data_IF_471054366503
#
_entry.id   IF_471054366503
#
_cell.length_a   1.000
_cell.length_b   1.000
_cell.length_c   1.000
_cell.angle_alpha   90.00
_cell.angle_beta   90.00
_cell.angle_gamma   90.00
#
_symmetry.space_group_name_H-M   'P 1'
#
loop_
_entity.id
_entity.type
_entity.pdbx_description
1 polymer ?
#
# COMPACT_ATOMS: atom_id res chain seq x y z
N UNK A 1 -14.07 -18.20 2.98
CA UNK A 1 -15.30 -18.53 3.24
C UNK A 1 -15.92 -17.31 3.43
N UNK A 2 -17.86 -16.93 3.03
CA UNK A 2 -17.88 -15.80 3.16
C UNK A 2 -18.13 -15.21 4.75
N UNK A 3 -17.98 -14.21 4.94
CA UNK A 3 -19.08 -13.84 6.34
C UNK A 3 -20.47 -13.81 6.57
N UNK A 4 -21.15 -13.76 7.65
CA UNK A 4 -22.38 -14.18 7.65
C UNK A 4 -23.05 -13.08 7.73
N UNK A 5 -22.96 -11.90 6.83
CA UNK A 5 -23.91 -10.81 5.96
C UNK A 5 -24.12 -11.10 4.42
N UNK A 6 -23.00 -12.03 3.78
CA UNK A 6 -23.04 -12.35 2.20
C UNK A 6 -23.53 -13.54 2.50
N UNK A 7 -23.49 -14.82 2.89
CA UNK A 7 -24.00 -16.30 3.13
C UNK A 7 -25.54 -15.77 3.49
N UNK A 8 -26.29 -14.73 4.48
CA UNK A 8 -27.68 -14.66 4.48
C UNK A 8 -28.00 -14.20 2.83
N UNK A 9 -27.38 -13.28 2.48
CA UNK A 9 -28.27 -12.83 1.10
C UNK A 9 -27.93 -14.10 -0.02
N UNK A 10 -27.31 -15.33 0.03
CA UNK A 10 -27.33 -15.97 -0.23
C UNK A 10 -28.06 -17.13 -0.20
N UNK A 11 -28.18 -17.17 1.33
CA UNK A 11 -29.42 -18.28 1.70
C UNK A 11 -30.65 -17.50 1.38
N UNK A 12 -31.09 -16.14 1.37
CA UNK A 12 -32.31 -15.32 1.34
C UNK A 12 -32.89 -15.85 -0.73
N UNK A 13 -31.77 -15.65 -1.37
CA UNK A 13 -31.88 -16.24 -2.89
C UNK A 13 -32.29 -17.38 -2.97
N UNK A 14 -31.79 -18.38 -2.05
CA UNK A 14 -32.31 -20.12 -2.47
C UNK A 14 -33.24 -20.20 -1.78
N UNK A 15 -33.88 -19.61 -1.50
CA UNK A 15 -35.61 -19.95 -0.97
C UNK A 15 -35.84 -19.67 0.60
N UNK A 16 -34.66 -19.03 1.23
CA UNK A 16 -35.05 -18.54 2.28
C UNK A 16 -35.14 -16.95 3.44
N UNK A 17 -36.59 -16.29 2.47
CA UNK A 17 -36.23 -15.08 2.59
C UNK A 17 -36.53 -14.07 3.97
N UNK A 18 -37.38 -15.27 5.20
CA UNK A 18 -36.95 -14.40 6.30
C UNK A 18 -36.02 -14.56 7.07
N UNK A 19 -34.69 -15.24 6.46
CA UNK A 19 -33.57 -15.39 7.17
C UNK A 19 -32.57 -14.14 7.91
N UNK A 20 -32.62 -14.53 9.24
CA UNK A 20 -31.62 -12.57 9.00
C UNK A 20 -30.05 -13.13 9.85
N UNK A 21 -29.47 -11.62 9.06
CA UNK A 21 -28.06 -12.05 10.08
C UNK A 21 -27.47 -12.54 11.22
N UNK A 22 -28.41 -12.22 12.21
CA UNK A 22 -27.76 -12.21 13.46
C UNK A 22 -28.24 -13.99 14.00
N UNK A 23 -29.32 -14.72 13.23
CA UNK A 23 -29.68 -16.00 12.77
C UNK A 23 -28.39 -16.59 12.27
N UNK A 24 -28.10 -16.54 10.97
CA UNK A 24 -26.58 -16.87 10.34
C UNK A 24 -25.82 -17.41 10.92
N UNK A 25 -25.67 -16.13 11.73
CA UNK A 25 -24.44 -15.57 12.32
C UNK A 25 -24.08 -16.87 13.97
N UNK A 26 -25.44 -17.18 14.46
CA UNK A 26 -25.37 -18.25 15.99
C UNK A 26 -25.16 -19.74 14.71
N UNK A 27 -25.82 -19.68 14.08
CA UNK A 27 -25.91 -21.37 12.94
C UNK A 27 -24.47 -21.21 12.94
N UNK A 28 -23.37 -20.41 12.04
CA UNK A 28 -22.50 -20.20 12.10
C UNK A 28 -21.00 -20.96 13.28
N UNK A 29 -21.45 -19.99 14.02
CA UNK A 29 -21.11 -20.30 15.72
C UNK A 29 -21.41 -21.62 16.28
N UNK A 30 -22.67 -22.49 16.36
CA UNK A 30 -22.87 -23.71 16.31
C UNK A 30 -21.97 -24.83 15.16
N UNK A 31 -22.19 -24.79 14.04
CA UNK A 31 -21.50 -25.33 13.47
C UNK A 31 -19.43 -25.38 12.93
N UNK A 32 -19.33 -24.47 13.74
CA UNK A 32 -17.81 -23.88 13.73
C UNK A 32 -17.51 -23.47 12.89
N UNK A 33 -18.11 -22.85 12.07
CA UNK A 33 -17.83 -22.19 10.52
C UNK A 33 -17.53 -20.93 10.82
N UNK A 34 -16.12 -20.27 10.15
CA UNK A 34 -15.68 -18.77 10.81
C UNK A 34 -15.61 -18.20 9.32
N UNK A 35 -15.63 -16.92 9.68
CA UNK A 35 -15.13 -16.16 8.15
C UNK A 35 -13.56 -15.80 8.29
N UNK A 36 -12.94 -16.29 6.92
CA UNK A 36 -11.28 -15.47 7.21
C UNK A 36 -11.38 -14.83 7.24
N UNK A 37 -11.80 -13.62 7.02
CA UNK A 37 -11.98 -12.37 7.06
C UNK A 37 -12.03 -11.80 8.30
N UNK A 38 -11.74 -12.16 9.09
CA UNK A 38 -11.60 -11.46 10.86
C UNK A 38 -10.20 -10.81 10.71
N UNK A 39 -10.17 -9.20 10.10
CA UNK A 39 -9.26 -8.14 10.64
C UNK A 39 -9.51 -7.97 12.33
N UNK A 40 -8.45 -8.26 12.60
CA UNK A 40 -8.25 -7.89 14.58
C UNK A 40 -7.86 -7.21 13.94
N UNK A 41 -8.89 -5.68 14.16
CA UNK A 41 -8.61 -4.31 14.45
C UNK A 41 -7.37 -4.08 15.57
N UNK A 42 -6.01 -4.01 15.91
CA UNK A 42 -4.85 -3.40 16.63
C UNK A 42 -5.06 -2.34 16.89
N UNK A 43 -5.27 -1.26 17.81
CA UNK A 43 -5.52 0.04 18.04
C UNK A 43 -3.99 -0.11 18.68
N UNK A 44 -3.21 1.14 17.73
CA UNK A 44 -1.54 0.98 18.39
C UNK A 44 -2.06 2.52 18.46
N UNK A 45 -1.94 2.14 20.01
CA UNK A 45 -1.87 4.04 20.87
C UNK A 45 -0.40 3.93 20.24
N UNK A 46 0.11 4.82 19.54
CA UNK A 46 1.12 5.61 19.41
C UNK A 46 1.52 6.88 20.29
N UNK A 47 2.96 7.09 20.54
CA UNK A 47 3.76 8.00 21.32
C UNK A 47 3.31 9.10 20.86
N UNK A 48 3.03 10.48 20.94
CA UNK A 48 3.20 11.56 20.62
C UNK A 48 4.04 12.23 20.69
N UNK A 49 4.94 12.67 20.45
CA UNK A 49 5.88 13.48 20.31
C UNK A 49 6.59 13.35 18.62
N UNK A 50 6.76 14.85 18.25
CA UNK A 50 7.49 15.34 17.28
C UNK A 50 7.01 15.19 15.77
N UNK A 51 5.86 14.99 15.45
CA UNK A 51 4.68 15.26 14.15
C UNK A 51 3.92 16.50 13.84
N UNK A 52 4.52 17.45 15.05
CA UNK A 52 3.27 19.30 14.32
C UNK A 52 3.40 19.82 13.06
N UNK A 53 5.03 19.44 12.86
CA UNK A 53 5.71 20.16 11.90
C UNK A 53 5.40 19.72 10.04
N UNK A 54 5.16 18.20 10.44
CA UNK A 54 5.21 17.47 9.18
C UNK A 54 3.63 17.70 8.54
N UNK A 55 3.85 18.62 7.13
CA UNK A 55 2.29 19.55 6.28
C UNK A 55 2.14 18.27 5.91
N UNK A 56 0.27 18.23 5.34
CA UNK A 56 -0.24 17.82 4.40
C UNK A 56 -0.68 19.18 2.97
N UNK A 57 0.47 18.90 2.26
CA UNK A 57 0.16 19.40 1.24
C UNK A 57 -1.01 18.92 -0.07
N UNK A 58 -0.85 17.68 -0.04
CA UNK A 58 -1.96 16.91 -1.19
C UNK A 58 -3.47 16.98 -0.79
N UNK A 59 -3.58 17.33 0.90
CA UNK A 59 -5.28 17.50 1.18
C UNK A 59 -6.05 16.78 0.74
N UNK A 60 -6.01 15.18 0.37
CA UNK A 60 -6.70 14.02 -0.37
C UNK A 60 -7.02 14.75 -1.75
N UNK A 61 -6.23 15.86 -1.90
CA UNK A 61 -6.77 16.67 -3.78
C UNK A 61 -5.55 15.50 -4.57
N UNK A 62 -6.29 14.28 -4.97
CA UNK A 62 -5.18 13.17 -5.91
C UNK A 62 -5.80 13.58 -7.27
N UNK A 63 -6.26 14.95 -7.73
CA UNK A 63 -6.01 15.22 -8.97
C UNK A 63 -4.91 16.03 -9.73
N UNK A 64 -3.98 15.22 -10.14
CA UNK A 64 -2.80 15.73 -11.18
C UNK A 64 -3.17 15.94 -12.22
N UNK A 65 -2.81 17.54 -12.85
CA UNK A 65 -3.38 17.79 -14.17
C UNK A 65 -2.45 17.23 -15.23
N UNK A 66 -1.15 17.23 -14.83
CA UNK A 66 -0.14 16.90 -15.92
C UNK A 66 0.85 15.77 -14.46
N UNK A 67 1.26 14.96 -15.47
CA UNK A 67 2.53 14.29 -15.14
C UNK A 67 3.33 14.87 -14.23
N UNK A 68 3.67 14.27 -13.19
CA UNK A 68 5.42 14.75 -12.10
C UNK A 68 4.27 16.04 -11.00
N UNK A 69 3.17 16.10 -10.77
CA UNK A 69 3.54 17.05 -9.89
C UNK A 69 2.93 16.36 -8.72
N UNK A 70 2.13 15.26 -8.59
CA UNK A 70 1.92 15.06 -7.46
C UNK A 70 2.61 13.34 -7.51
N UNK A 71 3.06 12.78 -6.58
CA UNK A 71 3.72 11.21 -6.26
C UNK A 71 3.27 10.43 -4.80
N UNK A 72 3.01 9.23 -4.81
CA UNK A 72 3.03 9.11 -3.60
C UNK A 72 3.94 7.82 -3.78
N UNK A 73 4.33 7.72 -2.02
CA UNK A 73 5.25 6.22 -1.98
C UNK A 73 4.41 5.91 -0.48
N UNK A 74 4.96 4.35 -1.14
CA UNK A 74 4.53 3.17 0.13
C UNK A 74 4.94 2.08 -0.22
N UNK A 75 5.13 1.31 1.23
CA UNK A 75 6.01 -0.11 0.78
C UNK A 75 4.86 -0.91 1.28
N UNK A 76 5.00 -2.31 0.46
CA UNK A 76 4.04 -3.62 1.08
C UNK A 76 5.30 -3.99 1.12
N UNK A 77 4.19 -5.51 1.57
CA UNK A 77 5.04 -6.71 2.31
C UNK A 77 4.91 -7.77 1.28
N UNK A 78 5.74 -8.73 0.93
CA UNK A 78 6.10 -9.86 0.41
C UNK A 78 6.57 -10.93 0.99
N UNK A 79 5.90 -11.84 1.23
CA UNK A 79 6.35 -13.09 1.69
C UNK A 79 6.86 -14.26 0.85
N UNK A 80 8.67 -14.63 1.28
CA UNK A 80 8.95 -15.70 0.03
C UNK A 80 9.34 -16.73 1.25
N UNK A 81 9.38 -18.01 0.85
CA UNK A 81 10.15 -19.26 1.82
C UNK A 81 11.19 -18.87 2.59
N UNK A 82 11.83 -18.72 1.49
CA UNK A 82 13.41 -18.92 2.07
C UNK A 82 14.08 -17.37 3.39
N UNK A 83 13.62 -16.86 2.84
CA UNK A 83 13.87 -14.94 3.22
C UNK A 83 12.71 -14.68 4.00
N UNK A 84 11.52 -14.79 4.97
CA UNK A 84 10.54 -14.71 5.01
C UNK A 84 9.88 -13.42 4.53
N UNK A 85 9.85 -12.45 5.02
CA UNK A 85 9.35 -11.12 4.93
C UNK A 85 9.85 -10.03 3.78
N UNK A 86 9.67 -9.42 3.15
CA UNK A 86 10.29 -8.38 1.79
C UNK A 86 9.22 -7.41 1.85
N UNK A 87 10.50 -6.62 1.23
CA UNK A 87 9.51 -5.33 0.78
C UNK A 87 9.98 -4.55 -0.23
N UNK A 88 8.42 -3.90 -0.95
CA UNK A 88 8.76 -3.29 -2.14
C UNK A 88 8.18 -2.07 -1.88
N UNK A 89 9.17 -0.87 -2.16
CA UNK A 89 8.98 0.61 -1.96
C UNK A 89 8.55 1.02 -3.52
N UNK A 90 7.45 1.54 -3.64
CA UNK A 90 6.72 1.86 -4.91
C UNK A 90 6.72 3.62 -4.95
N UNK A 91 6.35 3.82 -6.24
CA UNK A 91 6.44 5.52 -6.15
C UNK A 91 5.88 5.41 -7.24
N UNK A 92 4.33 5.94 -6.92
CA UNK A 92 3.36 5.94 -8.30
C UNK A 92 2.86 7.65 -8.47
N UNK A 93 3.07 7.61 -9.87
CA UNK A 93 2.75 9.33 -10.74
C UNK A 93 1.10 9.34 -10.12
N UNK A 94 0.02 9.98 -9.86
CA UNK A 94 -1.31 10.21 -9.29
C UNK A 94 -1.75 10.98 -10.69
N UNK A 95 -0.93 11.39 -11.53
CA UNK A 95 -1.63 11.75 -13.05
C UNK A 95 -1.77 10.52 -13.81
N UNK A 96 -0.87 10.28 -14.02
CA UNK A 96 -0.62 9.19 -15.45
C UNK A 96 -1.17 7.75 -14.49
N UNK A 97 -1.09 7.48 -13.17
CA UNK A 97 -1.45 5.93 -12.33
C UNK A 97 0.10 5.14 -12.40
N UNK A 98 0.60 5.72 -13.13
CA UNK A 98 1.53 4.60 -13.55
C UNK A 98 2.77 4.37 -11.96
N UNK A 99 3.48 3.27 -12.15
CA UNK A 99 4.57 2.55 -11.32
C UNK A 99 5.66 3.45 -11.61
N UNK A 100 6.22 5.08 -11.55
CA UNK A 100 7.46 5.77 -11.85
C UNK A 100 8.68 5.08 -11.23
N UNK A 101 8.90 4.28 -10.04
CA UNK A 101 9.95 4.15 -9.56
C UNK A 101 9.86 2.93 -8.54
N UNK A 102 10.59 2.28 -8.17
CA UNK A 102 10.33 1.08 -7.05
C UNK A 102 12.03 0.21 -6.43
N UNK A 103 11.88 -0.25 -5.37
CA UNK A 103 12.68 -0.65 -5.04
C UNK A 103 12.42 -2.20 -4.24
N UNK A 104 12.90 -3.04 -4.51
CA UNK A 104 12.65 -4.26 -4.14
C UNK A 104 13.85 -5.11 -2.76
N UNK A 105 13.24 -5.07 -1.35
CA UNK A 105 14.53 -5.44 -0.47
C UNK A 105 13.97 -6.46 0.36
N UNK A 106 15.50 -6.78 1.15
CA UNK A 106 14.70 -7.43 2.60
C UNK A 106 14.96 -7.22 3.60
N UNK A 107 14.92 -6.18 3.65
CA UNK A 107 14.81 -4.64 4.94
C UNK A 107 13.87 -3.73 4.40
N UNK A 108 13.07 -3.49 5.45
CA UNK A 108 12.53 -2.14 5.66
C UNK A 108 13.05 -0.56 5.71
N UNK A 109 13.93 -0.17 5.47
CA UNK A 109 15.04 0.51 5.85
C UNK A 109 14.97 1.96 5.24
N UNK A 110 15.19 3.16 5.36
CA UNK A 110 15.51 4.04 4.65
C UNK A 110 16.03 3.85 3.51
N UNK A 111 17.29 3.67 2.83
CA UNK A 111 17.69 2.99 1.84
C UNK A 111 17.03 2.39 0.56
N UNK A 112 15.77 1.93 0.84
CA UNK A 112 14.96 0.96 0.31
C UNK A 112 13.84 2.15 -0.32
N UNK A 113 13.56 3.36 0.66
CA UNK A 113 12.71 3.99 0.15
C UNK A 113 13.25 5.32 -0.58
N UNK A 114 14.93 5.18 -0.25
CA UNK A 114 15.72 6.32 -1.28
C UNK A 114 16.10 6.15 -2.78
N UNK A 115 16.31 4.87 -2.71
CA UNK A 115 16.35 3.78 -3.95
C UNK A 115 15.09 3.80 -4.96
N UNK A 116 14.24 3.84 -4.43
CA UNK A 116 12.79 3.72 -5.27
C UNK A 116 12.73 5.10 -5.72
N UNK A 117 12.84 6.11 -4.26
CA UNK A 117 12.63 7.51 -5.08
C UNK A 117 13.82 8.07 -6.09
N UNK A 118 15.12 7.73 -5.62
CA UNK A 118 15.99 7.70 -7.00
C UNK A 118 16.06 6.86 -8.04
N UNK A 119 14.94 5.98 -8.31
CA UNK A 119 14.86 5.68 -9.70
C UNK A 119 14.13 5.98 -10.44
N UNK A 120 13.01 6.61 -9.53
CA UNK A 120 11.51 7.30 -9.90
C UNK A 120 12.14 8.58 -10.91
N UNK A 121 13.31 9.43 -9.91
CA UNK A 121 13.59 10.64 -10.40
C UNK A 121 14.32 10.60 -11.79
N UNK A 122 15.15 9.77 -11.65
CA UNK A 122 15.96 9.26 -12.94
C UNK A 122 14.60 8.79 -14.34
N UNK A 123 13.97 8.01 -14.07
CA UNK A 123 13.26 7.78 -14.90
C UNK A 123 12.47 8.57 -15.83
N UNK A 124 11.79 9.53 -14.91
CA UNK A 124 10.86 10.62 -15.27
C UNK A 124 11.75 12.26 -15.55
N UNK A 125 13.45 11.69 -15.86
CA UNK A 125 14.35 12.99 -16.49
C UNK A 125 14.21 14.23 -15.59
N UNK A 126 14.66 13.41 -14.17
CA UNK A 126 14.73 14.45 -13.28
C UNK A 126 13.73 15.38 -12.88
N UNK A 127 12.67 16.09 -12.60
CA UNK A 127 11.62 16.65 -12.44
C UNK A 127 11.72 17.60 -10.92
N UNK A 128 11.43 18.59 -11.28
CA UNK A 128 11.36 19.47 -9.96
C UNK A 128 9.84 20.02 -8.94
N UNK A 129 10.29 20.25 -8.23
CA UNK A 129 8.94 21.03 -7.54
C UNK A 129 7.59 19.61 -7.45
N UNK A 130 7.96 18.82 -7.20
CA UNK A 130 7.19 16.70 -7.07
C UNK A 130 6.62 17.18 -5.76
N UNK A 131 5.35 17.25 -5.63
CA UNK A 131 4.99 16.92 -3.91
C UNK A 131 4.82 15.69 -3.98
N UNK A 132 6.33 15.37 -3.11
CA UNK A 132 6.10 13.89 -2.89
C UNK A 132 5.39 13.48 -1.17
N UNK A 133 4.42 12.98 -1.72
CA UNK A 133 2.98 12.55 -0.26
C UNK A 133 3.28 10.92 -0.31
N UNK A 134 3.62 11.24 1.18
CA UNK A 134 4.11 9.55 1.80
C UNK A 134 3.10 9.32 3.33
N UNK A 135 2.62 8.19 3.91
CA UNK A 135 2.98 8.06 5.50
C UNK A 135 4.22 9.09 6.19
N UNK A 136 3.97 8.75 7.74
CA UNK A 136 4.61 9.02 8.28
C UNK A 136 5.68 7.97 9.20
N UNK A 137 5.53 7.03 8.14
CA UNK A 137 6.74 5.81 8.61
C UNK A 137 8.01 6.58 8.88
N UNK A 138 8.99 5.79 9.86
CA UNK A 138 10.06 6.50 10.30
C UNK A 138 11.57 6.31 9.05
N UNK A 139 10.81 5.41 8.32
CA UNK A 139 11.56 5.42 6.52
C UNK A 139 11.40 7.06 5.95
N UNK A 140 10.73 7.56 5.72
CA UNK A 140 9.94 8.66 5.10
C UNK A 140 10.12 9.76 6.41
N UNK A 141 10.18 9.90 7.45
CA UNK A 141 10.87 10.74 8.00
C UNK A 141 12.02 10.96 8.54
N UNK A 142 12.82 10.09 8.28
CA UNK A 142 14.25 10.03 8.07
C UNK A 142 14.66 11.28 7.25
N UNK A 143 16.21 12.05 8.38
CA UNK A 143 16.74 13.06 7.50
C UNK A 143 17.45 12.34 6.28
N UNK A 144 18.03 11.30 6.04
CA UNK A 144 18.71 10.89 4.91
C UNK A 144 17.19 11.17 3.63
N UNK A 145 16.32 10.41 3.86
CA UNK A 145 15.03 10.50 3.40
C UNK A 145 14.69 11.99 2.62
N UNK A 146 14.94 12.67 3.53
CA UNK A 146 14.20 14.31 3.50
C UNK A 146 15.44 14.86 2.79
N UNK A 147 17.09 15.02 3.26
CA UNK A 147 17.79 15.63 2.28
C UNK A 147 18.08 14.49 0.86
N UNK A 148 17.82 13.95 0.70
CA UNK A 148 17.83 13.10 -0.63
C UNK A 148 16.63 13.55 -1.61
N UNK A 149 15.27 13.99 -0.97
CA UNK A 149 13.96 14.36 -1.24
C UNK A 149 14.44 16.51 -1.95
N UNK A 150 14.84 16.82 -0.86
CA UNK A 150 14.95 18.51 -1.14
C UNK A 150 16.74 18.41 -2.17
N UNK A 151 17.44 17.43 -2.17
CA UNK A 151 18.32 17.30 -3.54
C UNK A 151 17.96 17.25 -4.48
N UNK A 152 16.93 16.38 -4.75
CA UNK A 152 15.97 16.21 -5.92
C UNK A 152 14.43 17.60 -6.09
N UNK A 153 14.72 18.51 -5.23
CA UNK A 153 13.93 19.72 -5.36
C UNK A 153 12.27 19.48 -4.83
N UNK A 154 12.01 18.66 -4.44
CA UNK A 154 11.21 17.82 -4.12
C UNK A 154 10.22 18.39 -3.04
N UNK A 155 8.76 18.63 -2.69
CA UNK A 155 7.69 19.21 -1.82
C UNK A 155 7.44 17.91 -1.11
N UNK A 156 7.85 17.50 0.43
CA UNK A 156 7.59 16.55 1.33
C UNK A 156 6.31 16.89 1.96
N UNK A 157 5.10 16.06 1.80
CA UNK A 157 3.78 16.26 1.84
C UNK A 157 3.33 15.06 2.86
N UNK A 158 2.68 14.73 3.73
CA UNK A 158 2.62 13.34 5.04
C UNK A 158 0.97 13.75 5.40
N UNK A 159 0.83 12.08 4.88
CA UNK A 159 -0.80 11.73 5.43
C UNK A 159 -0.93 12.32 6.46
N UNK A 160 -2.31 12.56 6.95
CA UNK A 160 -2.95 12.93 8.20
C UNK A 160 -2.87 11.48 8.89
N UNK A 161 -2.60 11.57 10.50
CA UNK A 161 -2.80 10.14 11.42
C UNK A 161 -4.38 9.39 11.31
N UNK A 162 -4.74 8.50 10.56
CA UNK A 162 -6.18 7.77 10.84
C UNK A 162 -6.73 8.29 9.73
N UNK A 163 -5.98 8.82 8.96
CA UNK A 163 -7.21 9.20 7.48
C UNK A 163 -6.14 8.24 6.61
N UNK A 164 -7.09 7.02 5.67
CA UNK A 164 -6.88 5.84 5.08
C UNK A 164 -7.32 6.39 3.37
N UNK A 165 -7.48 7.44 3.15
CA UNK A 165 -8.04 8.37 1.99
C UNK A 165 -6.97 8.81 1.70
N UNK A 166 -5.78 9.39 2.35
CA UNK A 166 -4.88 9.86 2.17
C UNK A 166 -3.56 9.44 1.19
N UNK A 167 -3.80 8.30 0.98
CA UNK A 167 -3.07 6.98 0.01
C UNK A 167 -3.97 5.92 -0.79
N UNK A 168 -5.36 6.46 -1.08
CA UNK A 168 -6.15 5.45 -1.47
C UNK A 168 -5.81 4.78 -3.11
N UNK A 169 -4.96 5.76 -3.87
CA UNK A 169 -4.67 5.82 -5.26
C UNK A 169 -3.35 4.39 -4.97
N UNK A 170 -2.35 4.10 -3.76
CA UNK A 170 -1.06 3.33 -3.66
C UNK A 170 -1.81 2.65 -2.88
N UNK A 171 -2.84 2.38 -2.21
CA UNK A 171 -3.49 1.66 -2.01
C UNK A 171 -4.66 0.12 -2.38
N UNK A 172 -4.85 1.03 -3.64
CA UNK A 172 -5.15 0.40 -4.92
C UNK A 172 -4.16 -0.27 -5.53
N UNK A 173 -3.22 0.36 -5.81
CA UNK A 173 -2.02 -0.66 -6.50
C UNK A 173 -1.39 -1.24 -6.05
N UNK A 174 -1.55 -1.37 -3.98
CA UNK A 174 -0.90 -2.28 -3.82
C UNK A 174 -1.89 -3.76 -3.47
N UNK A 175 -3.60 -3.39 -3.63
CA UNK A 175 -4.52 -4.41 -3.58
C UNK A 175 -4.30 -5.36 -4.86
N UNK A 176 -4.12 -4.71 -5.64
CA UNK A 176 -4.27 -4.62 -7.20
C UNK A 176 -3.03 -6.02 -7.50
N UNK A 177 -1.86 -5.46 -7.29
CA UNK A 177 -0.57 -6.10 -7.00
C UNK A 177 -0.79 -7.64 -5.92
N UNK A 178 -1.16 -7.24 -5.03
CA UNK A 178 -0.97 -8.78 -4.11
C UNK A 178 -2.21 -9.07 -4.58
N UNK A 179 -3.50 -8.98 -5.19
CA UNK A 179 -4.08 -9.96 -6.01
C UNK A 179 -3.95 -10.82 -7.23
N UNK A 180 -3.51 -9.82 -7.75
CA UNK A 180 -2.76 -10.77 -9.42
C UNK A 180 -1.50 -11.14 -9.25
N UNK A 181 -0.84 -11.02 -8.42
CA UNK A 181 0.49 -11.80 -8.46
C UNK A 181 0.86 -12.26 -7.08
N UNK A 182 0.87 -11.20 -6.24
CA UNK A 182 1.45 -11.97 -4.87
C UNK A 182 0.97 -13.13 -4.33
N UNK A 183 -0.52 -13.26 -4.35
CA UNK A 183 -1.16 -14.38 -3.87
C UNK A 183 -1.88 -15.63 -4.30
N UNK A 184 -0.98 -14.87 -5.83
CA UNK A 184 -1.50 -16.55 -6.61
C UNK A 184 0.51 -17.21 -6.75
N UNK A 185 0.86 -16.36 -6.47
CA UNK A 185 2.46 -17.29 -6.46
C UNK A 185 2.97 -17.45 -5.15
N UNK A 186 3.45 -18.65 -5.19
CA UNK A 186 4.93 -19.15 -4.06
C UNK A 186 5.88 -19.10 -4.00
N UNK A 187 6.86 -17.50 -3.75
CA UNK A 187 8.17 -17.36 -3.89
C UNK A 187 8.59 -18.26 -3.07
N UNK A 188 9.88 -19.05 -3.85
CA UNK A 188 10.92 -19.62 -3.26
C UNK A 188 11.88 -18.54 -2.41
N UNK A 189 11.99 -17.92 -2.94
CA UNK A 189 13.58 -16.97 -2.78
C UNK A 189 13.24 -15.64 -2.58
N UNK A 190 13.94 -14.72 -2.56
CA UNK A 190 14.06 -13.07 -2.83
C UNK A 190 13.98 -13.10 -4.10
N UNK A 191 14.99 -13.61 -5.03
CA UNK A 191 15.68 -13.47 -6.20
C UNK A 191 13.99 -13.94 -6.91
N UNK A 192 13.16 -15.33 -6.91
CA UNK A 192 11.92 -14.98 -7.77
C UNK A 192 10.87 -13.92 -7.24
N UNK A 193 10.50 -13.54 -6.25
CA UNK A 193 9.51 -12.49 -5.89
C UNK A 193 10.34 -11.49 -6.81
N UNK A 194 11.99 -11.08 -6.85
CA UNK A 194 12.25 -9.83 -7.37
C UNK A 194 11.87 -10.48 -9.05
N UNK A 195 12.06 -11.20 -9.75
CA UNK A 195 11.68 -11.15 -10.70
C UNK A 195 10.49 -11.05 -11.31
N UNK A 196 9.48 -11.43 -10.70
CA UNK A 196 8.14 -11.84 -10.96
C UNK A 196 7.51 -10.51 -10.16
N UNK A 197 7.49 -9.85 -9.58
CA UNK A 197 7.54 -8.51 -9.39
C UNK A 197 7.99 -7.37 -10.62
N UNK A 198 9.30 -7.35 -10.49
CA UNK A 198 9.60 -7.03 -11.77
C UNK A 198 8.68 -6.81 -13.41
N UNK A 199 8.63 -8.14 -13.72
CA UNK A 199 7.69 -8.20 -14.79
C UNK A 199 6.23 -7.70 -14.76
N UNK A 200 5.96 -8.16 -13.41
CA UNK A 200 4.46 -7.71 -13.52
C UNK A 200 4.38 -5.88 -13.63
N UNK A 201 5.01 -5.52 -13.00
CA UNK A 201 5.28 -3.90 -12.92
C UNK A 201 5.47 -3.30 -14.31
N UNK A 202 6.25 -3.72 -14.99
CA UNK A 202 7.01 -3.55 -16.54
C UNK A 202 5.96 -3.84 -16.95
N UNK A 203 5.24 -5.24 -17.19
CA UNK A 203 4.23 -5.83 -17.93
C UNK A 203 2.55 -5.00 -17.89
N UNK A 204 2.49 -4.37 -17.00
CA UNK A 204 1.06 -3.39 -16.28
C UNK A 204 1.14 -2.31 -16.67
N UNK A 205 2.21 -2.07 -17.32
CA UNK A 205 2.58 -0.50 -17.97
C UNK A 205 2.09 -0.43 -19.31
#
# INVERSE_FOLDING_TARGET
>A
MYGCIKITHILQNEGYPKLSANRVSRLMKELGIKSLTIRKFRNYHNKQAQHSKLKNLANQNFHARKPNQIWLSDITYIHTVKHGWTYLASVLDVCTRKIVGYSYGRKMDRSLVISALTEAWKNQGYPSNVILHSDRGTQYTSSEYIAAAEKMSFRLSYSKKGCPFDHAPMESFHSVLKKEEVYLNHYSSFDEAKISIFDYIHGFL
#
